data_IF_774326547018
#
_entry.id   IF_774326547018
#
_cell.length_a   1.000
_cell.length_b   1.000
_cell.length_c   1.000
_cell.angle_alpha   90.00
_cell.angle_beta   90.00
_cell.angle_gamma   90.00
#
_symmetry.space_group_name_H-M   'P 1'
#
loop_
_entity.id
_entity.type
_entity.pdbx_description
1 polymer ?
#
# COMPACT_ATOMS: atom_id res chain seq x y z
N UNK A 1 -13.26 -8.99 -12.82
CA UNK A 1 -13.79 -7.75 -13.46
C UNK A 1 -13.43 -6.60 -12.25
N UNK A 2 -13.51 -6.76 -10.91
CA UNK A 2 -13.30 -5.21 -9.96
C UNK A 2 -11.60 -5.36 -9.82
N UNK A 3 -11.09 -6.63 -9.75
CA UNK A 3 -9.38 -6.55 -10.04
C UNK A 3 -8.90 -5.67 -11.36
N UNK A 4 -9.24 -5.86 -12.50
CA UNK A 4 -8.68 -4.85 -13.40
C UNK A 4 -9.28 -3.53 -13.44
N UNK A 5 -10.60 -3.32 -12.97
CA UNK A 5 -10.49 -1.60 -12.48
C UNK A 5 -9.59 -0.88 -11.50
N UNK A 6 -9.33 -2.17 -10.29
CA UNK A 6 -8.11 -1.56 -9.57
C UNK A 6 -6.99 -1.14 -10.09
N UNK A 7 -6.63 -2.08 -10.75
CA UNK A 7 -5.57 -1.88 -11.75
C UNK A 7 -5.08 -1.09 -12.40
N UNK A 8 -6.54 -0.97 -13.36
CA UNK A 8 -6.50 0.64 -14.14
C UNK A 8 -5.90 1.73 -13.54
N UNK A 9 -6.93 1.85 -12.43
CA UNK A 9 -7.13 2.75 -11.33
C UNK A 9 -6.18 3.26 -10.92
N UNK A 10 -4.72 2.43 -10.38
CA UNK A 10 -3.36 2.73 -9.84
C UNK A 10 -2.52 2.36 -10.70
N UNK A 11 -2.29 2.24 -12.04
CA UNK A 11 -1.20 2.33 -12.82
C UNK A 11 -1.25 3.91 -12.96
N UNK A 12 -2.39 4.21 -13.35
CA UNK A 12 -2.54 5.81 -13.86
C UNK A 12 -2.24 6.80 -12.65
N UNK A 13 -2.09 6.33 -11.80
CA UNK A 13 -1.59 7.32 -10.60
C UNK A 13 -0.26 8.02 -11.02
N UNK A 14 -0.39 9.74 -10.89
CA UNK A 14 1.27 10.15 -11.01
C UNK A 14 2.30 9.78 -10.49
N UNK A 15 3.23 10.00 -10.17
CA UNK A 15 4.15 9.71 -9.71
C UNK A 15 4.38 10.02 -8.10
N UNK A 16 4.18 11.55 -7.82
CA UNK A 16 4.19 12.34 -6.54
C UNK A 16 2.59 11.91 -5.85
N UNK A 17 2.14 11.41 -6.56
CA UNK A 17 0.07 11.03 -5.99
C UNK A 17 0.53 9.56 -5.76
N UNK A 18 1.35 8.55 -6.03
CA UNK A 18 1.52 7.46 -5.53
C UNK A 18 2.22 7.45 -4.67
N UNK A 19 3.70 8.17 -5.10
CA UNK A 19 4.54 7.83 -3.79
C UNK A 19 4.17 8.73 -2.68
N UNK A 20 3.01 9.68 -2.43
CA UNK A 20 2.67 10.18 -1.05
C UNK A 20 1.25 8.97 -0.69
N UNK A 21 0.79 8.41 -1.09
CA UNK A 21 -0.53 7.02 -1.65
C UNK A 21 0.64 6.05 -0.46
N UNK A 22 1.87 5.66 -1.10
CA UNK A 22 2.96 4.88 -0.55
C UNK A 22 3.21 5.34 0.64
N UNK A 23 3.45 6.36 1.72
CA UNK A 23 4.48 6.95 2.94
C UNK A 23 3.26 7.20 3.67
N UNK A 24 1.88 7.36 3.42
CA UNK A 24 1.11 7.34 4.55
C UNK A 24 0.39 5.69 4.64
N UNK A 25 0.13 4.71 3.27
CA UNK A 25 -0.16 3.73 4.14
C UNK A 25 1.01 2.96 4.56
N UNK A 26 2.17 2.96 4.25
CA UNK A 26 3.06 2.11 5.88
C UNK A 26 3.48 2.53 6.89
N UNK A 27 3.00 3.76 6.83
CA UNK A 27 3.46 4.37 8.01
C UNK A 27 1.99 3.49 8.72
N UNK A 28 0.92 3.74 8.47
CA UNK A 28 -0.23 3.16 9.59
C UNK A 28 -0.16 1.71 9.35
N UNK A 29 0.95 0.94 8.59
CA UNK A 29 0.59 -0.30 8.48
C UNK A 29 1.63 -0.93 9.63
N UNK A 30 2.87 0.26 9.97
CA UNK A 30 3.84 -0.86 10.81
C UNK A 30 3.16 -0.12 12.08
N UNK A 31 2.64 0.80 11.95
CA UNK A 31 1.67 1.05 13.26
C UNK A 31 0.87 0.27 13.72
N UNK A 32 0.20 -0.29 12.97
CA UNK A 32 -0.71 -1.46 12.82
C UNK A 32 -0.01 -3.03 13.86
N UNK A 33 1.33 -3.20 13.07
CA UNK A 33 2.06 -4.09 13.61
C UNK A 33 3.00 -3.72 14.90
N UNK A 34 2.91 -2.84 15.39
CA UNK A 34 3.33 -1.89 16.39
C UNK A 34 2.24 -2.47 17.99
N UNK A 35 1.43 -1.75 17.50
CA UNK A 35 0.37 -1.99 18.33
C UNK A 35 0.32 -3.13 18.89
N UNK A 36 -0.32 -3.85 17.37
CA UNK A 36 -0.29 -5.48 17.95
C UNK A 36 0.98 -5.98 18.90
N UNK A 37 2.06 -5.92 18.58
CA UNK A 37 3.61 -6.17 19.11
C UNK A 37 3.38 -5.71 20.61
N UNK A 38 2.48 -4.52 20.91
CA UNK A 38 2.01 -3.94 22.23
C UNK A 38 1.39 -4.51 23.40
N UNK A 39 0.24 -4.78 21.99
CA UNK A 39 -0.95 -5.58 22.96
C UNK A 39 -0.79 -6.67 23.87
N UNK A 40 -1.76 -7.06 24.50
CA UNK A 40 -1.57 -8.04 25.89
C UNK A 40 -2.23 -9.60 25.54
N UNK A 41 -3.40 -9.15 25.39
CA UNK A 41 -4.24 -10.06 24.68
C UNK A 41 -4.80 -10.04 23.02
N UNK A 42 -5.42 -11.29 22.72
CA UNK A 42 -6.05 -11.38 21.46
C UNK A 42 -6.59 -10.45 20.50
N UNK A 43 -7.37 -9.80 21.32
CA UNK A 43 -8.62 -8.74 20.90
C UNK A 43 -7.67 -7.29 20.52
N UNK A 44 -7.18 -6.53 21.45
CA UNK A 44 -6.48 -5.85 21.09
C UNK A 44 -4.70 -5.84 19.89
N UNK A 45 -4.85 -7.30 19.66
CA UNK A 45 -3.93 -7.48 18.69
C UNK A 45 -4.92 -7.77 17.01
N UNK A 46 -5.67 -8.57 17.16
CA UNK A 46 -6.87 -7.98 16.15
C UNK A 46 -7.46 -6.60 15.74
N UNK A 47 -8.13 -6.10 16.79
CA UNK A 47 -8.23 -4.56 16.86
C UNK A 47 -7.19 -4.20 16.20
N UNK A 48 -6.16 -3.80 16.42
CA UNK A 48 -5.14 -2.72 16.24
C UNK A 48 -4.96 -3.28 14.59
N UNK A 49 -4.77 -4.27 14.46
CA UNK A 49 -4.83 -4.62 12.56
C UNK A 49 -6.10 -4.31 11.87
N UNK A 50 -7.03 -4.92 12.33
CA UNK A 50 -8.29 -4.58 11.72
C UNK A 50 -8.85 -3.58 11.10
N UNK A 51 -8.98 -2.42 12.23
CA UNK A 51 -8.77 -0.94 12.31
C UNK A 51 -8.32 -0.48 10.96
N UNK A 52 -6.45 -0.32 11.69
CA UNK A 52 -6.10 0.23 10.91
C UNK A 52 -5.40 -0.30 9.30
N UNK A 53 -5.63 -1.31 9.21
CA UNK A 53 -5.34 -1.96 7.97
C UNK A 53 -7.35 -1.23 6.77
N UNK A 54 -7.53 -1.50 7.79
CA UNK A 54 -9.17 -0.92 6.95
C UNK A 54 -8.94 0.80 6.92
N UNK A 55 -7.95 1.53 7.92
CA UNK A 55 -8.07 3.03 7.30
C UNK A 55 -7.47 3.11 6.28
N UNK A 56 -5.88 2.49 5.89
CA UNK A 56 -5.33 2.80 4.71
C UNK A 56 -5.98 2.24 3.64
N UNK A 57 -6.92 1.56 3.77
CA UNK A 57 -7.50 0.58 2.10
C UNK A 57 -8.69 1.55 2.20
N UNK A 58 -9.37 1.92 3.09
CA UNK A 58 -10.40 3.46 2.93
C UNK A 58 -10.14 4.53 2.72
N UNK A 59 -9.08 4.83 2.96
CA UNK A 59 -8.50 6.07 2.23
C UNK A 59 -7.73 5.70 0.81
N UNK A 60 -8.03 4.76 0.20
CA UNK A 60 -6.88 4.54 -0.76
C UNK A 60 -5.45 4.67 -0.75
N UNK A 61 -5.19 4.63 0.05
CA UNK A 61 -3.53 4.17 0.44
C UNK A 61 -3.06 3.59 -0.72
N UNK A 62 -1.51 3.17 -0.69
CA UNK A 62 -0.86 2.21 -1.49
C UNK A 62 -0.32 1.37 -1.05
N UNK A 63 -0.10 0.40 -1.26
CA UNK A 63 0.72 -0.75 -0.50
C UNK A 63 1.30 -1.96 -1.82
N UNK A 64 2.60 -1.63 -1.61
CA UNK A 64 3.37 -2.17 -2.98
C UNK A 64 3.56 -3.71 -3.09
N UNK A 65 3.33 -4.35 -1.82
CA UNK A 65 2.75 -5.74 -1.83
C UNK A 65 1.54 -5.96 -2.17
N UNK A 66 0.45 -5.41 -1.84
CA UNK A 66 -0.77 -5.50 -2.63
C UNK A 66 -1.43 -5.37 -3.84
N UNK A 67 -0.30 -4.01 -4.38
CA UNK A 67 -0.44 -3.85 -6.00
C UNK A 67 0.12 -4.87 -6.44
N UNK A 68 1.29 -5.66 -6.37
CA UNK A 68 1.88 -6.77 -6.66
C UNK A 68 0.87 -7.46 -7.37
N UNK A 69 0.00 -8.24 -6.54
CA UNK A 69 -1.10 -8.80 -6.64
C UNK A 69 -2.27 -8.74 -8.06
N UNK A 70 -2.91 -7.09 -7.48
CA UNK A 70 -4.00 -6.33 -8.51
C UNK A 70 -3.38 -6.22 -9.56
N UNK A 71 -1.97 -5.36 -9.49
CA UNK A 71 -1.63 -5.32 -10.76
C UNK A 71 -1.10 -6.33 -11.75
N UNK A 72 -0.72 -7.31 -11.58
CA UNK A 72 -0.20 -8.61 -12.18
C UNK A 72 -1.91 -9.46 -12.66
N UNK A 73 -2.57 -9.45 -11.59
CA UNK A 73 -3.93 -9.83 -12.22
C UNK A 73 -4.37 -8.74 -13.32
N UNK A 74 -4.35 -7.41 -13.05
CA UNK A 74 -4.93 -6.82 -14.04
C UNK A 74 -4.26 -6.87 -15.59
N UNK A 75 -2.86 -6.76 -15.49
CA UNK A 75 -2.25 -7.04 -16.92
C UNK A 75 -2.73 -8.58 -17.24
N UNK A 76 -2.84 -9.94 -16.78
CA UNK A 76 -3.01 -11.01 -16.76
C UNK A 76 -4.50 -11.26 -17.46
N UNK A 77 -5.50 -10.21 -17.05
CA UNK A 77 -6.51 -10.87 -17.69
C UNK A 77 -7.05 -9.49 -18.42
N UNK A 78 -6.38 -8.55 -18.68
CA UNK A 78 -6.61 -7.19 -19.68
C UNK A 78 -6.57 -6.96 -21.22
N UNK A 79 -5.86 -9.06 -21.82
CA UNK A 79 -6.01 -9.34 -23.13
C UNK A 79 -7.52 -10.37 -23.38
N UNK A 80 -8.19 -10.65 -22.30
CA UNK A 80 -9.43 -11.12 -22.35
C UNK A 80 -10.94 -10.26 -22.78
N UNK A 81 -11.23 -9.61 -24.08
CA UNK A 81 -12.45 -9.43 -24.63
C UNK A 81 -13.33 -9.44 -23.14
N UNK A 82 -14.20 -10.91 -22.88
CA UNK A 82 -15.20 -10.61 -22.54
C UNK A 82 -15.07 -10.02 -20.71
N UNK A 83 -13.28 -10.32 -20.43
CA UNK A 83 -13.29 -9.69 -18.83
C UNK A 83 -13.44 -7.82 -19.35
N UNK A 84 -12.81 -7.31 -20.39
CA UNK A 84 -12.40 -6.02 -20.66
C UNK A 84 -14.08 -5.53 -20.67
N UNK A 85 -15.19 -6.37 -21.67
CA UNK A 85 -16.07 -5.68 -21.89
C UNK A 85 -17.39 -5.48 -20.79
N UNK A 86 -17.27 -6.70 -20.02
CA UNK A 86 -18.08 -6.74 -18.46
C UNK A 86 -17.33 -5.69 -17.47
N UNK A 87 -15.88 -5.32 -17.69
CA UNK A 87 -15.41 -4.39 -16.54
C UNK A 87 -16.15 -2.79 -17.20
N UNK A 88 -16.33 -2.79 -18.53
CA UNK A 88 -17.24 -1.78 -18.61
C UNK A 88 -15.76 0.02 -18.49
N UNK A 89 -14.94 -0.30 -18.42
CA UNK A 89 -13.44 0.44 -17.78
C UNK A 89 -13.12 1.49 -19.29
N UNK A 90 -13.07 2.94 -18.85
CA UNK A 90 -12.53 3.85 -19.99
C UNK A 90 -11.14 3.59 -20.38
N UNK A 91 -11.46 2.98 -22.00
CA UNK A 91 -10.38 3.20 -22.70
C UNK A 91 -8.67 3.61 -22.45
N UNK A 92 -9.11 4.81 -22.20
CA UNK A 92 -8.07 5.58 -21.53
C UNK A 92 -7.56 4.90 -20.69
N UNK A 93 -7.93 4.61 -19.85
CA UNK A 93 -7.21 4.01 -18.65
C UNK A 93 -6.85 2.57 -18.83
N UNK A 94 -7.59 1.49 -19.59
CA UNK A 94 -6.85 0.38 -19.87
C UNK A 94 -5.50 0.40 -20.69
N UNK A 95 -5.59 1.25 -21.65
CA UNK A 95 -3.99 1.57 -22.68
C UNK A 95 -3.11 1.59 -21.43
N UNK A 96 -3.17 2.31 -19.86
CA UNK A 96 -2.22 2.02 -18.96
C UNK A 96 -1.70 0.66 -18.29
N UNK A 97 -2.92 -0.26 -18.41
CA UNK A 97 -2.74 -1.51 -18.25
C UNK A 97 -1.73 -2.55 -18.81
N UNK A 98 -0.73 -1.89 -18.84
CA UNK A 98 0.71 -2.63 -18.74
C UNK A 98 2.03 -2.81 -18.33
N UNK A 99 2.86 -3.84 -18.57
CA UNK A 99 4.02 -3.89 -17.81
C UNK A 99 4.94 -2.26 -17.24
N UNK A 100 4.96 -1.35 -18.44
CA UNK A 100 5.46 0.24 -18.16
C UNK A 100 4.09 1.12 -16.91
N UNK A 101 3.00 0.68 -17.31
CA UNK A 101 2.21 1.06 -15.53
C UNK A 101 2.21 0.41 -14.75
N UNK A 102 2.89 -0.63 -15.05
CA UNK A 102 3.08 -1.54 -13.54
C UNK A 102 4.17 -0.70 -13.17
N UNK A 103 5.49 -0.46 -13.39
CA UNK A 103 6.60 -0.01 -13.49
C UNK A 103 5.86 1.61 -12.95
N UNK A 104 5.26 2.58 -13.23
CA UNK A 104 4.79 3.46 -12.85
C UNK A 104 4.14 3.73 -11.55
N UNK A 105 3.60 2.72 -10.91
CA UNK A 105 2.88 2.53 -9.80
C UNK A 105 3.76 2.04 -8.65
N UNK A 106 4.49 1.13 -8.86
CA UNK A 106 5.76 -0.05 -7.92
C UNK A 106 6.49 0.38 -7.73
N UNK A 107 7.16 1.68 -8.28
CA UNK A 107 8.60 2.02 -8.05
C UNK A 107 8.23 3.18 -6.77
N UNK A 108 7.03 4.41 -7.41
CA UNK A 108 7.38 4.77 -6.30
C UNK A 108 6.14 4.53 -4.96
N UNK A 109 5.59 3.77 -5.36
CA UNK A 109 4.76 3.30 -4.15
C UNK A 109 5.89 2.49 -3.27
N UNK A 110 6.21 1.52 -3.84
CA UNK A 110 7.80 1.26 -2.90
C UNK A 110 8.83 2.06 -2.29
N UNK A 111 9.06 3.29 -2.63
CA UNK A 111 9.92 4.42 -2.12
C UNK A 111 9.01 4.84 -1.12
N UNK A 112 7.89 5.33 -1.53
CA UNK A 112 6.97 6.10 -0.21
C UNK A 112 6.66 4.89 1.14
N UNK A 113 6.57 3.55 0.77
CA UNK A 113 6.34 2.92 1.68
C UNK A 113 7.52 2.39 1.91
N UNK A 114 9.17 2.41 1.77
CA UNK A 114 9.95 2.88 2.78
C UNK A 114 10.64 3.68 3.70
N UNK A 115 9.98 5.04 2.90
CA UNK A 115 9.79 6.30 3.70
C UNK A 115 9.27 6.05 4.71
N UNK A 116 7.65 5.75 4.60
CA UNK A 116 6.87 5.41 5.63
C UNK A 116 7.51 4.73 6.87
N UNK A 117 7.43 3.28 6.27
CA UNK A 117 8.25 2.71 7.78
C UNK A 117 9.72 2.99 8.13
N UNK A 118 10.89 3.31 7.61
CA UNK A 118 11.95 4.10 7.98
C UNK A 118 11.49 5.54 9.07
N UNK A 119 11.10 6.33 8.17
CA UNK A 119 11.11 7.55 8.69
C UNK A 119 10.59 7.90 10.08
N UNK A 120 9.27 7.69 9.31
CA UNK A 120 7.94 8.32 10.67
C UNK A 120 7.95 7.22 11.77
N UNK A 121 8.16 5.55 11.47
CA UNK A 121 8.43 4.91 12.76
C UNK A 121 9.80 4.78 13.25
N UNK A 122 10.70 4.09 12.00
CA UNK A 122 12.08 3.41 12.98
C UNK A 122 12.54 4.57 13.37
N UNK A 123 13.09 5.49 12.70
CA UNK A 123 13.65 6.44 12.71
C UNK A 123 13.22 7.47 14.33
N UNK A 124 11.86 7.92 14.37
CA UNK A 124 11.39 8.48 15.43
C UNK A 124 11.06 7.98 16.39
N UNK A 125 11.02 6.01 16.36
CA UNK A 125 10.69 5.46 17.69
C UNK A 125 12.41 5.17 18.06
N UNK A 126 13.16 5.35 17.28
CA UNK A 126 14.66 5.59 17.75
C UNK A 126 15.52 6.10 18.49
N UNK A 127 14.73 7.66 18.19
CA UNK A 127 14.91 9.24 18.81
C UNK A 127 14.44 8.97 20.29
N UNK A 128 13.02 8.65 20.09
CA UNK A 128 12.46 8.66 21.61
C UNK A 128 13.06 8.13 22.62
N UNK A 129 13.43 6.88 22.14
CA UNK A 129 13.90 5.75 23.27
C UNK A 129 15.21 5.52 23.06
N UNK A 130 15.92 6.32 22.30
CA UNK A 130 17.53 6.23 22.62
C UNK A 130 18.51 6.37 24.25
N UNK A 131 18.10 7.15 24.54
CA UNK A 131 17.97 7.32 26.21
C UNK A 131 18.13 5.74 27.05
N UNK A 132 16.87 5.18 26.72
CA UNK A 132 16.28 4.05 27.31
C UNK A 132 17.35 2.57 26.84
N UNK A 133 17.96 2.84 25.85
CA UNK A 133 18.81 1.52 24.98
C UNK A 133 20.53 1.83 25.33
N UNK A 134 20.61 3.26 26.02
CA UNK A 134 22.37 3.58 26.18
C UNK A 134 22.30 3.57 27.59
N UNK A 135 21.37 3.54 28.74
CA UNK A 135 20.99 3.31 29.93
C UNK A 135 20.19 2.52 30.28
N UNK A 136 20.28 0.81 30.18
CA UNK A 136 19.25 0.18 30.73
C UNK A 136 19.40 0.07 32.32
N UNK A 137 18.16 0.34 32.71
CA UNK A 137 17.87 0.47 34.23
C UNK A 137 17.60 -1.15 34.83
#
# INVERSE_FOLDING_TARGET
MNALKIAAVKMNLSFWEAFVRGILCNWIVVLAVWMSMAALDVIGKLFSALFLIMTFVACGFEHSIANMFFLEMGIFVSGNESVVAAAKIDPALLSNVTWAGYLSNIVPVTLGNMVGGIFFVACLYFLAFRTNLEKPD
#
